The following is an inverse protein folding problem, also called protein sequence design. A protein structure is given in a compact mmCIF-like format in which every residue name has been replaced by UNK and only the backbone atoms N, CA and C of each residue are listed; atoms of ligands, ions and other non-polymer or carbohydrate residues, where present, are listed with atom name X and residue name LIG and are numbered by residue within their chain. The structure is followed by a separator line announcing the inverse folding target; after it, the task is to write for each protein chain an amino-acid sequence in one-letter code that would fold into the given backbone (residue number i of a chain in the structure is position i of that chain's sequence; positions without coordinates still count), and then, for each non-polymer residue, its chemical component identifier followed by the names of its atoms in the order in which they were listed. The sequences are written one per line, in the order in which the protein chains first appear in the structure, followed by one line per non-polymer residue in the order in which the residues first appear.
data_IF_350441332346
#
_entry.id   IF_350441332346
#
_cell.length_a   1.000
_cell.length_b   1.000
_cell.length_c   1.000
_cell.angle_alpha   90.00
_cell.angle_beta   90.00
_cell.angle_gamma   90.00
#
_symmetry.space_group_name_H-M   'P 1'
#
loop_
_entity.id
_entity.type
_entity.pdbx_description
1 polymer ?
#
# COMPACT_ATOMS: atom_id res chain seq x y z
N UNK A 1 4.06 11.61 18.06
CA UNK A 1 3.42 11.58 18.67
C UNK A 1 3.48 12.22 19.53
N UNK A 2 4.23 13.65 20.44
CA UNK A 2 3.74 14.27 21.23
C UNK A 2 2.64 15.24 20.62
N UNK A 3 1.88 15.59 19.39
CA UNK A 3 1.18 16.08 19.04
C UNK A 3 -0.58 15.52 19.31
N UNK A 4 -0.25 14.25 18.85
CA UNK A 4 -1.52 13.79 19.37
C UNK A 4 -2.14 13.47 20.64
N UNK A 5 -0.89 13.36 21.50
CA UNK A 5 -1.00 13.59 23.05
C UNK A 5 -1.98 14.80 23.38
N UNK A 6 -1.45 15.90 23.03
CA UNK A 6 -1.77 17.07 23.36
C UNK A 6 -3.13 17.23 22.99
N UNK A 7 -3.89 17.00 21.63
CA UNK A 7 -5.05 17.41 21.20
C UNK A 7 -6.20 16.29 22.02
N UNK A 8 -5.93 14.97 22.67
CA UNK A 8 -6.50 14.43 23.94
C UNK A 8 -6.97 15.05 24.69
N UNK A 9 -5.44 15.87 25.37
CA UNK A 9 -5.80 16.33 26.69
C UNK A 9 -6.32 17.10 26.60
N UNK A 10 -6.57 18.58 25.54
CA UNK A 10 -7.18 19.34 24.96
C UNK A 10 -8.94 19.16 25.40
N UNK A 11 -9.51 18.54 24.61
CA UNK A 11 -10.82 17.80 24.40
C UNK A 11 -10.94 16.98 25.91
N UNK A 12 -10.45 16.48 26.63
CA UNK A 12 -10.31 16.25 27.85
C UNK A 12 -10.90 17.49 29.10
N UNK A 13 -9.81 18.47 28.57
CA UNK A 13 -10.31 19.39 29.57
C UNK A 13 -11.14 20.58 29.22
N UNK A 14 -11.82 20.76 28.60
CA UNK A 14 -13.17 21.35 28.03
C UNK A 14 -14.43 20.80 28.75
N UNK A 15 -14.26 19.49 29.34
CA UNK A 15 -15.25 18.58 29.49
C UNK A 15 -15.99 19.19 31.58
N UNK A 16 -14.77 20.33 32.01
CA UNK A 16 -15.49 20.15 33.62
C UNK A 16 -15.95 21.64 33.81
N UNK A 17 -16.47 22.36 33.31
CA UNK A 17 -16.87 23.75 33.49
C UNK A 17 -18.35 24.66 33.19
N UNK A 18 -19.25 23.46 32.89
CA UNK A 18 -20.56 23.86 32.87
C UNK A 18 -21.76 22.81 33.77
N UNK A 19 -21.37 23.97 34.83
CA UNK A 19 -23.00 23.51 36.38
C UNK A 19 -23.08 24.67 36.20
N UNK A 20 -24.20 25.25 35.74
CA UNK A 20 -25.60 25.68 36.36
C UNK A 20 -26.30 26.38 35.22
N UNK A 21 -27.51 26.75 35.40
CA UNK A 21 -28.48 27.48 34.93
C UNK A 21 -29.37 26.78 33.87
N UNK A 22 -30.89 26.54 33.86
CA UNK A 22 -31.97 26.42 33.00
C UNK A 22 -32.12 24.83 32.14
N UNK A 23 -32.54 23.97 32.91
CA UNK A 23 -32.44 22.33 32.54
C UNK A 23 -33.35 22.36 30.83
N UNK A 24 -34.20 23.03 30.56
CA UNK A 24 -34.57 22.83 29.52
C UNK A 24 -33.67 23.33 27.86
N UNK A 25 -33.57 24.92 28.35
CA UNK A 25 -32.11 25.71 27.35
C UNK A 25 -31.31 24.68 27.45
N UNK A 26 -30.58 24.08 28.88
CA UNK A 26 -29.17 23.23 29.18
C UNK A 26 -29.30 21.90 28.16
N UNK A 27 -30.50 21.30 28.41
CA UNK A 27 -30.44 19.97 27.60
C UNK A 27 -30.74 20.24 25.72
N UNK A 28 -30.60 20.99 25.31
CA UNK A 28 -30.84 21.90 23.78
C UNK A 28 -29.52 21.51 23.54
N UNK A 29 -28.84 22.41 24.62
CA UNK A 29 -27.50 23.21 24.16
C UNK A 29 -26.68 22.12 24.61
N UNK A 30 -26.72 21.33 25.27
CA UNK A 30 -25.74 20.16 25.31
C UNK A 30 -25.82 18.77 24.51
N UNK A 31 -27.22 18.83 23.96
CA UNK A 31 -27.69 17.85 22.53
C UNK A 31 -26.51 18.33 21.33
N UNK A 32 -26.83 19.82 21.34
CA UNK A 32 -26.22 20.19 20.32
C UNK A 32 -24.76 20.15 20.28
N UNK A 33 -23.95 20.06 21.49
CA UNK A 33 -22.48 20.32 21.77
C UNK A 33 -22.20 19.26 21.46
N UNK A 34 -23.01 17.98 22.25
CA UNK A 34 -22.67 16.35 21.76
C UNK A 34 -22.52 16.00 20.38
N UNK A 35 -23.41 16.55 19.51
CA UNK A 35 -23.52 16.40 18.63
C UNK A 35 -22.89 17.52 17.81
N UNK A 36 -21.92 18.09 17.96
CA UNK A 36 -21.16 19.07 17.36
C UNK A 36 -19.84 18.28 17.81
N UNK A 37 -19.51 17.82 18.74
CA UNK A 37 -18.18 16.67 19.30
C UNK A 37 -18.48 15.52 18.56
N UNK A 38 -19.81 14.99 17.87
CA UNK A 38 -19.50 13.80 16.93
C UNK A 38 -19.11 13.79 15.59
N UNK A 39 -19.40 15.22 15.57
CA UNK A 39 -19.36 15.42 14.00
C UNK A 39 -17.93 15.81 13.92
N UNK A 40 -17.53 16.40 14.60
CA UNK A 40 -15.57 16.79 14.47
C UNK A 40 -14.59 15.32 14.64
N UNK A 41 -15.19 14.83 15.78
CA UNK A 41 -14.67 13.06 15.92
C UNK A 41 -15.04 12.33 14.80
N UNK A 42 -16.15 12.04 14.20
CA UNK A 42 -16.26 11.48 12.63
C UNK A 42 -15.23 11.88 11.57
N UNK A 43 -14.79 13.58 11.26
CA UNK A 43 -14.59 13.86 10.39
C UNK A 43 -12.94 14.35 10.76
N UNK A 44 -12.38 14.00 12.16
CA UNK A 44 -10.76 13.83 12.42
C UNK A 44 -10.71 12.33 12.35
N UNK A 45 -11.30 11.53 11.98
CA UNK A 45 -11.11 9.67 12.11
C UNK A 45 -11.34 9.74 10.84
N UNK A 46 -12.15 10.35 9.42
CA UNK A 46 -11.73 10.40 8.13
C UNK A 46 -10.77 11.22 7.83
N UNK A 47 -10.14 12.27 8.17
CA UNK A 47 -9.17 12.64 7.81
C UNK A 47 -7.79 12.45 7.95
N UNK A 48 -7.47 11.58 9.21
CA UNK A 48 -6.89 10.27 9.53
C UNK A 48 -6.77 9.35 8.19
N UNK A 49 -7.92 8.94 8.03
CA UNK A 49 -7.70 7.67 7.19
C UNK A 49 -7.47 8.52 5.97
N UNK A 50 -7.66 9.82 4.96
CA UNK A 50 -6.99 10.21 4.74
C UNK A 50 -5.91 10.72 4.11
N UNK A 51 -5.39 10.84 5.06
CA UNK A 51 -3.43 11.33 5.13
C UNK A 51 -3.48 10.18 5.20
N UNK A 52 -3.26 8.93 5.84
CA UNK A 52 -2.79 7.65 5.46
C UNK A 52 -2.99 7.16 4.32
N UNK A 53 -4.37 7.57 3.39
CA UNK A 53 -3.79 7.07 1.92
C UNK A 53 -3.63 7.88 0.96
N UNK A 54 -3.44 9.11 1.54
CA UNK A 54 -2.60 10.31 0.79
C UNK A 54 -1.12 9.50 0.47
N UNK A 55 -0.35 8.82 1.96
CA UNK A 55 0.68 8.37 2.28
C UNK A 55 1.12 7.05 1.53
N UNK A 56 0.26 6.41 1.40
CA UNK A 56 0.54 5.09 1.00
C UNK A 56 0.36 4.89 -1.26
N UNK A 57 -0.60 5.38 -0.92
CA UNK A 57 -1.06 5.45 -2.71
C UNK A 57 0.58 6.23 -3.18
N UNK A 58 1.00 7.16 -2.76
CA UNK A 58 2.33 6.91 -3.44
C UNK A 58 3.19 5.92 -3.48
N UNK A 59 3.59 5.73 -2.04
CA UNK A 59 5.01 4.38 -1.91
C UNK A 59 4.40 3.20 -3.14
N UNK A 60 2.97 2.72 -2.53
CA UNK A 60 3.08 1.60 -4.21
C UNK A 60 2.53 1.94 -5.44
N UNK A 61 2.73 3.69 -5.88
CA UNK A 61 2.79 3.47 -7.09
C UNK A 61 4.52 3.53 -7.66
N UNK A 62 5.19 4.15 -6.40
CA UNK A 62 6.74 4.52 -6.77
C UNK A 62 7.03 2.41 -6.87
N UNK A 63 6.68 1.97 -6.08
CA UNK A 63 7.12 0.62 -6.33
C UNK A 63 6.79 -0.34 -7.67
N UNK A 64 5.63 0.10 -8.34
CA UNK A 64 5.05 -0.38 -9.48
C UNK A 64 6.00 0.46 -10.61
N UNK A 65 5.97 1.43 -10.93
CA UNK A 65 6.99 2.57 -11.41
C UNK A 65 8.18 1.99 -11.47
N UNK A 66 8.75 1.32 -10.26
CA UNK A 66 10.20 0.93 -9.97
C UNK A 66 10.62 -0.38 -10.61
N UNK A 67 9.57 -1.57 -10.33
CA UNK A 67 9.08 -2.77 -10.83
C UNK A 67 9.33 -2.45 -12.66
N UNK A 68 8.78 -1.79 -12.86
CA UNK A 68 8.07 -1.68 -14.60
C UNK A 68 9.79 -1.25 -15.23
N UNK A 69 10.36 0.22 -14.32
CA UNK A 69 11.40 0.13 -15.09
C UNK A 69 12.50 -0.65 -14.96
N UNK A 70 13.20 -1.57 -13.95
CA UNK A 70 13.74 -2.62 -13.70
C UNK A 70 13.43 -3.68 -14.89
N UNK A 71 12.57 -3.82 -14.97
CA UNK A 71 12.36 -4.99 -15.97
C UNK A 71 12.60 -4.57 -17.24
N UNK A 72 12.28 -3.07 -17.37
CA UNK A 72 12.48 -2.56 -19.04
C UNK A 72 14.63 -2.77 -19.14
N UNK A 73 15.22 -1.94 -18.16
CA UNK A 73 16.36 -2.13 -18.29
C UNK A 73 16.75 -3.22 -18.31
N UNK A 74 16.51 -4.79 -17.67
CA UNK A 74 16.89 -5.90 -17.72
C UNK A 74 17.02 -6.31 -19.20
N UNK A 75 15.69 -6.08 -19.72
CA UNK A 75 15.12 -6.69 -21.00
C UNK A 75 16.19 -5.91 -22.04
N UNK A 76 16.50 -5.05 -22.01
CA UNK A 76 17.51 -3.73 -22.61
C UNK A 76 18.83 -4.48 -22.48
N UNK A 77 19.39 -4.60 -21.31
CA UNK A 77 20.37 -5.50 -21.21
C UNK A 77 20.84 -7.06 -21.92
N UNK A 78 19.58 -7.89 -21.33
CA UNK A 78 19.48 -8.57 -21.96
C UNK A 78 19.27 -8.66 -24.05
N UNK A 79 18.85 -7.70 -24.71
CA UNK A 79 19.03 -7.49 -25.93
C UNK A 79 20.13 -6.78 -26.50
N UNK A 80 20.94 -6.16 -25.74
CA UNK A 80 22.21 -5.53 -26.29
C UNK A 80 23.09 -6.54 -26.08
N UNK A 81 23.30 -7.43 -25.14
CA UNK A 81 24.19 -8.87 -25.16
C UNK A 81 23.76 -9.99 -26.20
N UNK A 82 22.07 -10.18 -26.61
CA UNK A 82 21.92 -11.03 -27.27
C UNK A 82 22.28 -10.41 -29.02
N UNK A 83 22.73 -9.01 -29.37
CA UNK A 83 22.97 -8.19 -30.36
C UNK A 83 24.45 -8.41 -30.76
N UNK A 84 25.23 -8.72 -29.60
CA UNK A 84 27.06 -8.44 -29.45
C UNK A 84 27.13 -9.66 -29.67
N UNK A 85 26.28 -10.47 -29.33
CA UNK A 85 26.86 -12.11 -29.32
C UNK A 85 26.33 -12.70 -30.88
N UNK A 86 25.65 -11.98 -31.53
CA UNK A 86 25.17 -12.26 -32.42
C UNK A 86 25.75 -11.57 -33.73
N UNK A 87 26.04 -10.75 -33.73
CA UNK A 87 27.34 -10.31 -34.28
C UNK A 87 28.72 -10.68 -34.60
N UNK A 88 29.06 -11.11 -33.01
CA UNK A 88 29.94 -12.06 -33.07
C UNK A 88 30.06 -13.32 -33.66
N UNK A 89 28.79 -14.42 -33.57
CA UNK A 89 28.90 -15.66 -34.21
C UNK A 89 28.85 -15.51 -35.81
N UNK A 90 28.26 -14.50 -36.16
CA UNK A 90 28.22 -14.55 -37.45
C UNK A 90 29.40 -13.89 -38.38
N UNK A 91 30.62 -13.61 -37.55
CA UNK A 91 31.63 -13.35 -38.03
C UNK A 91 32.82 -14.92 -38.33
N UNK A 92 32.03 -15.68 -37.71
CA UNK A 92 32.76 -17.13 -37.71
C UNK A 92 32.24 -17.91 -39.14
N UNK A 93 32.95 -18.36 -39.88
CA UNK A 93 33.22 -19.24 -40.72
C UNK A 93 31.76 -20.04 -40.98
N UNK A 94 31.03 -19.92 -42.08
CA UNK A 94 29.46 -20.39 -41.70
C UNK A 94 29.80 -21.74 -42.34
N UNK A 95 29.25 -22.76 -41.36
CA UNK A 95 29.18 -24.27 -41.15
C UNK A 95 27.81 -24.61 -40.91
N UNK A 96 27.32 -25.95 -40.81
CA UNK A 96 26.28 -26.25 -40.26
C UNK A 96 26.26 -26.43 -38.62
N UNK A 97 27.35 -26.53 -38.02
CA UNK A 97 28.12 -26.15 -36.44
C UNK A 97 27.12 -24.65 -36.45
N UNK A 98 28.04 -23.29 -36.69
CA UNK A 98 27.55 -22.32 -36.88
C UNK A 98 25.96 -21.62 -37.19
N UNK A 99 25.75 -22.50 -37.65
CA UNK A 99 24.18 -22.21 -38.11
C UNK A 99 23.16 -23.22 -36.92
N UNK A 100 23.78 -24.23 -36.68
CA UNK A 100 22.31 -24.68 -35.93
C UNK A 100 22.82 -23.52 -34.11
N UNK A 101 24.13 -22.91 -34.10
CA UNK A 101 24.34 -22.19 -32.97
C UNK A 101 23.82 -20.92 -32.94
N UNK A 102 23.15 -20.33 -34.42
CA UNK A 102 22.08 -19.11 -34.20
C UNK A 102 21.07 -19.83 -34.11
N UNK A 103 20.53 -21.14 -34.46
CA UNK A 103 19.29 -21.42 -34.24
C UNK A 103 18.50 -21.24 -32.79
N UNK A 104 19.74 -21.91 -32.28
CA UNK A 104 19.96 -22.26 -30.52
C UNK A 104 19.97 -21.25 -29.86
N UNK A 105 20.55 -19.94 -30.31
CA UNK A 105 20.85 -18.63 -30.09
C UNK A 105 19.64 -17.58 -29.82
N UNK A 106 18.97 -17.52 -30.80
CA UNK A 106 17.67 -17.46 -31.00
C UNK A 106 16.76 -17.46 -30.04
N UNK A 107 16.66 -18.94 -29.81
CA UNK A 107 15.66 -19.83 -28.89
C UNK A 107 15.73 -19.34 -27.61
N UNK A 108 17.37 -19.50 -27.37
CA UNK A 108 17.42 -18.77 -25.55
C UNK A 108 17.19 -17.05 -25.46
N UNK A 109 17.37 -16.27 -26.23
CA UNK A 109 16.87 -15.10 -25.92
C UNK A 109 15.73 -14.68 -26.44
N UNK A 110 14.51 -15.57 -26.50
CA UNK A 110 13.23 -15.93 -26.87
C UNK A 110 12.65 -16.38 -25.02
N UNK A 111 13.64 -17.48 -25.20
CA UNK A 111 13.67 -18.26 -23.14
C UNK A 111 13.69 -17.17 -22.14
N UNK A 112 14.96 -16.29 -22.37
CA UNK A 112 15.28 -15.68 -21.07
C UNK A 112 13.89 -13.83 -21.40
N UNK A 113 13.99 -13.74 -22.21
CA UNK A 113 12.75 -12.79 -22.65
C UNK A 113 11.52 -12.78 -22.06
N UNK A 114 10.93 -14.11 -22.01
CA UNK A 114 9.70 -14.47 -21.29
C UNK A 114 10.10 -15.28 -19.61
N UNK A 115 11.28 -15.43 -19.45
CA UNK A 115 11.70 -15.65 -18.12
C UNK A 115 12.00 -14.26 -17.05
N UNK A 116 12.44 -13.28 -18.22
CA UNK A 116 12.05 -11.88 -17.19
C UNK A 116 10.94 -11.57 -16.72
N UNK A 117 10.21 -12.15 -17.44
CA UNK A 117 8.43 -11.62 -17.07
C UNK A 117 7.85 -12.13 -15.70
N UNK A 118 9.01 -12.87 -15.35
CA UNK A 118 8.40 -13.58 -13.76
C UNK A 118 9.11 -13.16 -12.75
N UNK A 119 9.95 -11.87 -13.20
CA UNK A 119 10.67 -11.18 -11.87
C UNK A 119 9.60 -10.21 -11.47
N UNK A 120 8.49 -9.41 -12.28
CA UNK A 120 7.42 -8.85 -12.43
C UNK A 120 6.29 -9.62 -11.08
N UNK A 121 6.31 -10.83 -11.38
CA UNK A 121 5.17 -11.39 -10.50
C UNK A 121 5.23 -11.27 -8.70
N UNK A 122 6.33 -11.39 -8.33
CA UNK A 122 6.62 -10.94 -6.97
C UNK A 122 6.09 -9.80 -6.47
N UNK A 123 6.61 -8.79 -7.45
CA UNK A 123 6.42 -6.94 -7.09
C UNK A 123 4.77 -7.25 -7.54
N UNK A 124 4.20 -7.66 -8.02
CA UNK A 124 2.93 -7.56 -8.79
C UNK A 124 1.59 -8.39 -7.49
N UNK A 125 2.32 -9.37 -6.99
CA UNK A 125 1.59 -10.14 -5.95
C UNK A 125 1.53 -8.96 -4.72
N UNK A 126 2.69 -8.15 -4.25
CA UNK A 126 2.75 -7.87 -3.36
C UNK A 126 1.74 -6.56 -3.48
N UNK A 127 1.84 -5.76 -4.80
CA UNK A 127 1.38 -4.60 -4.90
C UNK A 127 -0.26 -4.88 -5.04
N UNK A 128 -0.92 -5.91 -5.26
CA UNK A 128 -2.16 -6.51 -5.12
C UNK A 128 -2.49 -6.74 -3.69
N UNK A 129 -1.85 -7.42 -2.97
CA UNK A 129 -2.13 -7.81 -1.52
C UNK A 129 -1.61 -6.52 -0.99
N UNK A 130 -0.91 -5.49 -0.74
CA UNK A 130 -1.18 -4.15 -0.57
C UNK A 130 -2.47 -3.18 -0.88
N UNK A 131 -2.76 -3.26 -2.03
CA UNK A 131 -4.09 -2.44 -2.07
C UNK A 131 -5.16 -3.05 -1.77
N UNK A 132 -5.27 -4.48 -1.74
CA UNK A 132 -6.44 -5.27 -1.01
C UNK A 132 -6.65 -4.79 0.50
N UNK A 133 -5.09 -4.95 1.46
CA UNK A 133 -5.44 -4.00 2.98
C UNK A 133 -5.87 -2.92 2.52
N UNK A 134 -5.05 -1.73 1.95
CA UNK A 134 -5.39 -0.83 1.77
C UNK A 134 -7.43 -0.20 1.77
N UNK A 135 -7.88 -0.99 0.84
CA UNK A 135 -8.93 -1.12 0.75
C UNK A 135 -9.84 -1.27 1.91
N UNK A 136 -9.50 -2.49 2.19
CA UNK A 136 -10.28 -3.25 3.26
C UNK A 136 -9.80 -2.53 4.59
N UNK A 137 -9.04 -1.75 4.77
CA UNK A 137 -8.85 -1.02 6.28
C UNK A 137 -9.01 0.02 5.93
N UNK A 138 -9.30 0.63 4.79
CA UNK A 138 -10.76 2.27 4.42
C UNK A 138 -12.30 1.98 4.48
N UNK A 139 -12.58 0.80 3.90
CA UNK A 139 -13.92 0.47 3.95
C UNK A 139 -14.03 -0.24 5.16
N UNK A 140 -13.23 -0.64 6.17
CA UNK A 140 -13.57 -1.17 7.77
C UNK A 140 -13.56 0.13 8.44
N UNK A 141 -12.99 1.12 8.38
CA UNK A 141 -12.75 2.19 8.84
C UNK A 141 -13.69 3.23 8.47
N UNK A 142 -14.31 3.20 7.61
CA UNK A 142 -15.13 4.11 6.95
C UNK A 142 -16.58 3.79 7.61
N UNK A 143 -16.66 2.47 7.65
CA UNK A 143 -18.15 1.88 8.10
C UNK A 143 -18.01 1.91 9.50
N UNK A 144 -16.85 2.15 10.17
CA UNK A 144 -16.54 2.19 11.78
C UNK A 144 -17.11 3.69 12.27
N UNK A 145 -16.41 4.31 11.66
CA UNK A 145 -16.46 5.95 11.69
C UNK A 145 -18.21 6.53 11.19
N UNK A 146 -18.55 5.97 10.46
CA UNK A 146 -20.17 6.20 10.67
C UNK A 146 -20.97 5.90 11.11
N UNK A 147 -20.76 4.39 11.86
CA UNK A 147 -21.46 4.16 12.99
C UNK A 147 -21.53 5.33 14.28
N UNK A 148 -20.25 5.99 14.29
CA UNK A 148 -20.08 7.03 15.83
C UNK A 148 -21.04 7.80 15.30
N UNK A 149 -21.73 8.73 13.99
CA UNK A 149 -22.63 9.69 13.46
C UNK A 149 -24.02 8.79 13.66
N UNK A 150 -24.21 7.69 12.62
CA UNK A 150 -25.30 7.04 13.45
C UNK A 150 -25.97 6.75 14.33
N UNK A 151 -25.26 6.37 15.29
CA UNK A 151 -25.82 5.73 16.97
C UNK A 151 -25.66 7.17 17.58
N UNK A 152 -25.16 8.73 17.09
CA UNK A 152 -25.27 9.34 18.13
C UNK A 152 -26.81 10.12 17.30
N UNK A 153 -27.00 10.15 16.07
CA UNK A 153 -28.74 10.31 15.33
C UNK A 153 -29.35 9.53 16.03
N UNK A 154 -28.68 8.20 15.97
CA UNK A 154 -30.09 7.38 16.41
C UNK A 154 -30.87 7.51 18.19
N UNK A 155 -29.46 8.08 19.20
CA UNK A 155 -30.14 8.76 20.54
C UNK A 155 -30.33 9.70 20.50
N UNK A 156 -30.27 10.80 19.49
CA UNK A 156 -31.03 11.70 19.51
C UNK A 156 -32.26 11.72 18.94
N UNK A 157 -32.48 10.68 18.20
CA UNK A 157 -33.82 10.41 17.76
C UNK A 157 -34.95 9.96 18.62
N UNK A 158 -34.90 9.30 19.58
CA UNK A 158 -35.70 8.87 20.50
C UNK A 158 -35.91 9.69 21.27
N UNK A 159 -37.24 10.06 20.75
CA UNK A 159 -37.65 11.69 21.67
C UNK A 159 -38.38 10.60 23.09
N UNK A 160 -39.05 9.89 23.45
CA UNK A 160 -38.93 9.12 24.65
C UNK A 160 -38.03 9.04 26.05
N UNK A 161 -36.81 8.80 25.45
CA UNK A 161 -35.61 9.06 26.67
C UNK A 161 -35.05 10.34 26.78
N UNK A 162 -35.41 11.19 26.32
CA UNK A 162 -35.07 12.65 26.20
C UNK A 162 -35.90 13.64 27.36
N UNK A 163 -36.92 13.51 27.74
CA UNK A 163 -37.89 13.95 28.42
C UNK A 163 -37.66 12.82 29.88
N UNK A 164 -37.35 11.72 30.14
CA UNK A 164 -37.32 11.28 31.36
C UNK A 164 -35.93 10.75 32.06
N UNK A 165 -34.90 11.16 31.34
CA UNK A 165 -33.57 11.26 32.05
C UNK A 165 -32.69 12.65 32.15
N UNK A 166 -32.71 13.09 33.61
CA UNK A 166 -31.65 14.00 33.97
C UNK A 166 -30.31 14.00 33.57
N UNK A 167 -30.22 12.77 33.51
CA UNK A 167 -28.82 12.17 32.90
C UNK A 167 -28.24 11.74 31.05
N UNK A 168 -29.02 12.64 30.48
CA UNK A 168 -29.58 12.16 29.26
C UNK A 168 -27.53 12.47 28.46
N UNK A 169 -27.19 13.82 29.03
CA UNK A 169 -25.74 14.38 29.01
C UNK A 169 -24.77 12.69 29.10
N UNK A 170 -24.68 12.36 30.49
CA UNK A 170 -23.63 11.20 31.03
C UNK A 170 -23.82 10.13 29.80
N UNK A 171 -25.32 9.56 29.75
CA UNK A 171 -25.16 8.71 28.59
C UNK A 171 -24.74 8.95 27.16
N UNK A 172 -24.76 10.07 26.87
CA UNK A 172 -24.57 10.75 25.07
C UNK A 172 -22.87 10.52 25.37
N UNK A 173 -22.36 11.22 26.30
CA UNK A 173 -20.98 11.26 26.33
C UNK A 173 -20.15 9.87 26.80
N UNK A 174 -21.20 8.92 27.59
CA UNK A 174 -20.64 7.58 27.82
C UNK A 174 -20.33 6.95 26.43
N UNK A 175 -21.63 6.95 25.85
CA UNK A 175 -21.78 6.45 24.46
C UNK A 175 -20.53 7.17 23.38
N UNK A 176 -20.70 8.14 23.57
CA UNK A 176 -19.09 8.79 22.78
C UNK A 176 -18.06 8.62 23.19
N UNK A 177 -17.59 8.66 24.39
CA UNK A 177 -16.08 8.01 24.85
C UNK A 177 -16.10 6.24 24.26
N UNK A 178 -16.96 5.41 24.57
CA UNK A 178 -17.08 4.25 23.87
C UNK A 178 -16.92 3.89 22.51
N UNK A 179 -17.28 4.73 21.58
CA UNK A 179 -17.09 4.83 20.09
C UNK A 179 -15.60 5.16 20.06
N UNK A 180 -15.41 6.55 20.48
CA UNK A 180 -14.09 6.93 20.45
C UNK A 180 -12.93 5.85 20.50
N UNK A 181 -13.11 5.17 21.75
CA UNK A 181 -12.32 4.29 21.98
C UNK A 181 -11.84 3.04 21.20
N UNK A 182 -13.25 2.73 20.74
CA UNK A 182 -13.60 1.94 19.47
C UNK A 182 -12.75 1.99 17.97
N UNK A 183 -12.95 3.92 18.23
CA UNK A 183 -12.35 3.77 16.91
C UNK A 183 -10.65 4.37 16.95
N UNK A 184 -10.08 4.43 18.37
CA UNK A 184 -8.83 5.16 18.45
C UNK A 184 -8.05 3.78 17.94
N UNK A 185 -8.18 2.29 18.20
CA UNK A 185 -7.28 1.31 18.08
C UNK A 185 -7.27 1.48 16.42
N UNK A 186 -7.94 2.15 15.34
CA UNK A 186 -7.72 1.61 13.94
C UNK A 186 -6.48 2.91 13.51
N UNK A 187 -6.67 4.27 14.13
CA UNK A 187 -5.73 5.21 14.35
C UNK A 187 -3.88 4.70 14.07
N UNK A 188 -4.15 3.98 15.24
CA UNK A 188 -2.72 2.91 15.57
C UNK A 188 -2.55 1.77 14.79
N UNK A 189 -3.21 1.11 13.99
CA UNK A 189 -3.24 0.21 13.40
C UNK A 189 -2.43 0.91 11.52
N UNK A 190 -3.39 1.74 11.69
CA UNK A 190 -3.52 2.66 10.07
C UNK A 190 -1.43 2.98 10.09
N UNK A 191 -0.92 3.56 11.29
CA UNK A 191 0.72 3.61 11.33
C UNK A 191 1.11 2.74 11.22
N UNK A 192 0.70 1.25 12.08
CA UNK A 192 1.65 0.28 11.98
C UNK A 192 1.60 -0.49 10.56
N UNK A 193 0.50 -0.55 10.04
CA UNK A 193 0.32 -0.82 8.88
C UNK A 193 1.18 -0.23 7.84
N UNK A 194 1.18 0.86 7.78
CA UNK A 194 2.50 2.32 7.29
C UNK A 194 3.52 1.95 6.94
N UNK A 195 3.98 1.36 8.32
CA UNK A 195 5.30 0.86 8.48
C UNK A 195 5.42 -0.07 7.95
N UNK A 196 4.62 -1.10 7.93
CA UNK A 196 4.64 -2.67 7.44
C UNK A 196 5.07 -2.77 6.00
N UNK A 197 4.07 -1.90 5.30
CA UNK A 197 3.89 -2.01 3.95
C UNK A 197 5.33 -1.49 3.28
N UNK A 198 5.71 0.01 3.76
CA UNK A 198 7.19 0.19 3.52
C UNK A 198 8.01 -0.80 3.51
N UNK A 199 8.57 -1.44 4.69
CA UNK A 199 9.54 -2.63 4.19
C UNK A 199 8.67 -3.62 3.90
N UNK A 200 7.76 -3.76 3.36
CA UNK A 200 7.40 -5.01 2.40
C UNK A 200 7.90 -4.60 0.87
N UNK A 201 7.55 -3.18 1.08
CA UNK A 201 8.20 -2.33 -0.94
C UNK A 201 9.12 -2.80 -0.62
N UNK A 202 10.56 -1.89 0.11
CA UNK A 202 11.47 -2.22 0.06
C UNK A 202 12.39 -3.74 0.23
N UNK A 203 11.77 -4.77 0.71
CA UNK A 203 11.72 -6.23 -0.03
C UNK A 203 11.34 -6.54 -1.34
N UNK A 204 10.10 -5.87 -1.92
CA UNK A 204 9.96 -6.24 -3.28
C UNK A 204 10.95 -5.60 -3.92
N UNK A 205 11.22 -4.60 -4.04
CA UNK A 205 12.28 -3.83 -4.78
C UNK A 205 13.54 -4.54 -4.98
N UNK A 206 14.29 -5.00 -4.05
CA UNK A 206 15.24 -5.90 -3.24
C UNK A 206 15.21 -6.99 -4.18
N UNK A 207 13.97 -7.40 -4.42
CA UNK A 207 13.27 -9.33 -4.56
C UNK A 207 13.82 -9.02 -6.64
N UNK A 208 12.99 -7.77 -6.62
CA UNK A 208 12.59 -7.50 -8.41
C UNK A 208 14.09 -7.17 -8.45
N UNK A 209 15.18 -6.27 -8.03
CA UNK A 209 16.58 -6.41 -8.39
C UNK A 209 17.47 -7.54 -8.55
N UNK A 210 17.53 -8.16 -7.11
CA UNK A 210 18.11 -9.64 -7.40
C UNK A 210 18.09 -10.64 -8.59
N UNK A 211 16.42 -10.58 -8.74
CA UNK A 211 15.71 -11.50 -9.86
C UNK A 211 16.18 -10.89 -11.53
N UNK A 212 16.07 -10.01 -11.44
CA UNK A 212 16.70 -9.07 -12.98
C UNK A 212 18.24 -9.61 -13.25
N UNK A 213 18.97 -9.16 -12.44
CA UNK A 213 20.15 -9.30 -11.85
C UNK A 213 20.63 -10.65 -12.11
N UNK A 214 20.27 -11.50 -11.84
CA UNK A 214 20.63 -12.92 -11.94
C UNK A 214 19.65 -13.83 -13.24
N UNK A 215 18.89 -13.04 -14.20
CA UNK A 215 18.40 -13.52 -15.48
C UNK A 215 19.74 -12.93 -16.59
N UNK A 216 20.22 -11.23 -16.17
CA UNK A 216 20.91 -11.14 -17.18
C UNK A 216 22.25 -11.62 -16.59
N UNK A 217 23.02 -11.85 -15.27
CA UNK A 217 23.88 -12.73 -15.35
C UNK A 217 23.92 -13.99 -15.79
N UNK A 218 22.91 -14.61 -15.38
CA UNK A 218 22.97 -16.30 -16.39
C UNK A 218 22.57 -16.06 -18.02
N UNK A 219 22.08 -15.17 -18.57
CA UNK A 219 22.21 -14.88 -20.10
C UNK A 219 23.10 -14.77 -20.48
N UNK A 220 24.49 -13.57 -19.80
CA UNK A 220 25.84 -13.38 -20.15
C UNK A 220 26.87 -15.07 -20.28
N UNK A 221 26.27 -15.90 -19.16
CA UNK A 221 27.42 -16.92 -19.32
C UNK A 221 26.41 -18.27 -20.30
N UNK A 222 25.65 -17.91 -20.57
CA UNK A 222 24.55 -18.31 -21.95
C UNK A 222 25.56 -18.15 -22.87
N UNK A 223 25.24 -16.52 -23.57
CA UNK A 223 26.33 -15.90 -24.12
C UNK A 223 28.07 -16.23 -24.26
N UNK A 224 28.25 -16.61 -23.25
CA UNK A 224 29.88 -16.72 -23.62
C UNK A 224 29.94 -18.32 -23.82
N UNK A 225 28.90 -19.08 -23.39
CA UNK A 225 29.31 -20.62 -23.99
C UNK A 225 28.70 -20.87 -25.27
N UNK A 226 28.10 -19.69 -25.66
CA UNK A 226 27.70 -20.00 -27.43
C UNK A 226 28.47 -19.63 -27.70
N UNK A 227 29.31 -18.40 -27.85
CA UNK A 227 30.73 -17.85 -28.49
C UNK A 227 31.61 -19.06 -28.55
N UNK A 228 32.10 -19.56 -27.16
CA UNK A 228 32.47 -21.06 -26.69
C UNK A 228 32.87 -22.15 -28.00
N UNK A 229 31.09 -22.50 -27.90
CA UNK A 229 31.10 -23.41 -29.06
C UNK A 229 31.15 -23.24 -30.68
N UNK A 230 30.88 -21.83 -31.05
CA UNK A 230 31.22 -21.73 -32.07
C UNK A 230 32.85 -21.37 -32.44
N UNK A 231 33.22 -20.97 -31.61
CA UNK A 231 34.94 -20.60 -31.50
C UNK A 231 35.60 -22.71 -31.81
N UNK A 232 34.98 -23.47 -31.37
CA UNK A 232 34.97 -25.47 -31.80
C UNK A 232 34.29 -25.70 -33.12
N UNK A 233 33.55 -24.88 -33.72
CA UNK A 233 33.42 -25.47 -34.76
C UNK A 233 34.53 -25.72 -36.01
N UNK A 234 34.13 -26.96 -36.28
CA UNK A 234 35.40 -27.59 -37.81
C UNK A 234 35.48 -26.23 -38.82
N UNK A 235 36.51 -25.78 -39.55
CA UNK A 235 36.01 -24.94 -40.66
C UNK A 235 36.39 -25.75 -41.49
N UNK A 236 35.34 -25.99 -42.58
CA UNK A 236 34.61 -27.07 -43.29
C UNK A 236 35.62 -26.17 -44.60
#
# INVERSE_FOLDING_TARGET
MTFLRFSFFFFASLIICCQSIDTQFTVMDELLKSQAELSLTHEFTQSVFLWHRERIVPVLSELSKYSIDKYFDGIDEIKLIARNTREQIEEFPLSQCSENSLNNWDLQVRSFGNRINFCLSEATRILNGEYHDLNYFDADGSRVSNQVQNQGLDILSTKEKIHLNRNIHQVINQRLRDLLLAASPWVVIMDELFELMEHHIERAKAGTDICVNQMVTQFEGISANALENVSHCPNI
#
